data_IF_755025929470
#
_entry.id   IF_755025929470
#
_cell.length_a   1.000
_cell.length_b   1.000
_cell.length_c   1.000
_cell.angle_alpha   90.00
_cell.angle_beta   90.00
_cell.angle_gamma   90.00
#
_symmetry.space_group_name_H-M   'P 1'
#
loop_
_entity.id
_entity.type
_entity.pdbx_description
1 polymer ?
#
# COMPACT_ATOMS: atom_id res chain seq x y z
N UNK A 1 15.90 41.00 1.28
CA UNK A 1 15.95 40.22 -0.11
C UNK A 1 15.05 38.65 0.14
N UNK A 2 13.38 38.80 0.09
CA UNK A 2 12.63 37.72 -0.47
C UNK A 2 12.57 37.54 -2.07
N UNK A 3 13.64 36.65 -2.28
CA UNK A 3 13.86 36.12 -3.84
C UNK A 3 12.71 35.58 -4.07
N UNK A 4 11.93 36.48 -5.08
CA UNK A 4 10.83 35.95 -5.97
C UNK A 4 10.94 34.03 -6.02
N UNK A 5 10.47 33.08 -5.47
CA UNK A 5 9.86 31.75 -5.44
C UNK A 5 8.93 31.85 -6.07
N UNK A 6 8.63 31.87 -7.75
CA UNK A 6 7.15 31.55 -8.13
C UNK A 6 6.41 30.65 -7.09
N UNK A 7 5.39 30.91 -7.46
CA UNK A 7 4.05 29.71 -6.36
C UNK A 7 4.03 28.65 -6.98
N UNK A 8 5.00 27.93 -6.09
CA UNK A 8 5.28 26.58 -6.80
C UNK A 8 4.39 26.16 -5.83
N UNK A 9 3.95 24.88 -6.18
CA UNK A 9 3.06 23.86 -5.63
C UNK A 9 3.54 22.68 -4.65
N UNK A 10 2.90 22.26 -3.30
CA UNK A 10 3.40 21.58 -2.87
C UNK A 10 4.12 20.30 -3.19
N UNK A 11 3.91 19.65 -4.44
CA UNK A 11 4.41 18.60 -4.70
C UNK A 11 6.02 18.95 -6.08
N UNK A 12 6.05 19.92 -6.29
CA UNK A 12 7.11 20.76 -6.58
C UNK A 12 7.98 20.60 -5.52
N UNK A 13 7.95 21.08 -4.24
CA UNK A 13 8.61 21.58 -3.09
C UNK A 13 9.10 20.26 -2.78
N UNK A 14 8.54 19.27 -2.39
CA UNK A 14 9.00 17.52 -1.94
C UNK A 14 9.75 17.58 -2.77
N UNK A 15 9.42 17.47 -4.48
CA UNK A 15 10.76 17.08 -5.75
C UNK A 15 12.08 17.89 -5.36
N UNK A 16 11.80 18.72 -4.85
CA UNK A 16 13.17 19.57 -5.02
C UNK A 16 14.22 19.70 -3.35
N UNK A 17 13.05 19.51 -2.93
CA UNK A 17 13.74 19.16 -1.34
C UNK A 17 14.46 17.46 -1.38
N UNK A 18 13.64 16.98 -1.71
CA UNK A 18 14.52 15.24 -1.55
C UNK A 18 15.32 15.46 -2.87
N UNK A 19 15.23 16.33 -4.08
CA UNK A 19 16.57 15.93 -5.04
C UNK A 19 17.37 16.77 -4.12
N UNK A 20 18.01 17.86 -3.49
CA UNK A 20 18.74 18.52 -3.08
C UNK A 20 19.14 17.98 -1.76
N UNK A 21 18.75 17.14 -0.75
CA UNK A 21 18.87 16.21 0.42
C UNK A 21 18.94 15.43 0.94
N UNK A 22 17.90 14.31 -0.16
CA UNK A 22 18.17 13.25 -0.46
C UNK A 22 19.47 12.64 -0.15
N UNK A 23 19.90 11.84 0.26
CA UNK A 23 20.93 11.02 0.43
C UNK A 23 21.11 9.52 -0.07
N UNK A 24 21.62 9.42 -0.57
CA UNK A 24 21.56 7.73 -1.06
C UNK A 24 21.39 6.61 0.02
N UNK A 25 21.72 7.19 1.20
CA UNK A 25 21.44 6.27 2.65
C UNK A 25 19.82 6.27 2.82
N UNK A 26 19.41 7.92 2.84
CA UNK A 26 18.05 7.50 3.08
C UNK A 26 17.08 7.16 1.60
N UNK A 27 17.57 7.37 0.67
CA UNK A 27 16.74 6.77 -0.52
C UNK A 27 16.64 5.11 -0.41
N UNK A 28 17.86 4.55 -0.03
CA UNK A 28 18.39 2.99 -0.01
C UNK A 28 17.36 2.53 1.94
N UNK A 29 16.81 3.46 2.61
CA UNK A 29 16.60 3.37 3.79
C UNK A 29 15.29 3.26 3.52
N UNK A 30 14.46 4.25 2.74
CA UNK A 30 13.50 4.22 2.31
C UNK A 30 12.62 2.87 1.60
N UNK A 31 13.68 2.72 0.54
CA UNK A 31 13.17 1.44 -0.57
C UNK A 31 13.12 0.10 0.43
N UNK A 32 13.84 0.18 1.17
CA UNK A 32 14.55 -0.71 2.18
C UNK A 32 12.63 -0.90 2.89
N UNK A 33 12.08 0.09 3.59
CA UNK A 33 11.19 0.34 4.50
C UNK A 33 10.16 -0.25 3.47
N UNK A 34 9.90 0.16 1.76
CA UNK A 34 8.87 -0.04 0.65
C UNK A 34 8.94 -1.62 0.93
N UNK A 35 10.32 -2.32 0.58
CA UNK A 35 9.83 -3.46 0.36
C UNK A 35 9.96 -4.58 1.45
N UNK A 36 9.84 -4.29 2.46
CA UNK A 36 9.82 -4.98 3.90
C UNK A 36 8.34 -4.55 4.35
N UNK A 37 7.12 -3.87 3.66
CA UNK A 37 5.96 -3.75 3.49
C UNK A 37 4.84 -4.27 2.99
N UNK A 38 4.79 -5.78 3.61
CA UNK A 38 3.69 -6.10 3.05
C UNK A 38 2.25 -6.06 3.54
N UNK A 39 1.56 -6.40 2.76
CA UNK A 39 -0.12 -6.07 3.05
C UNK A 39 -0.52 -6.90 4.44
N UNK A 40 -1.34 -6.59 5.24
CA UNK A 40 -1.61 -7.67 6.35
C UNK A 40 -3.31 -7.09 6.76
N UNK A 41 -4.14 -8.04 5.99
CA UNK A 41 -5.43 -7.60 6.00
C UNK A 41 -6.48 -8.36 7.24
N UNK A 42 -5.65 -8.17 8.40
CA UNK A 42 -5.81 -8.61 9.89
C UNK A 42 -5.60 -7.29 10.61
N UNK A 43 -4.89 -6.28 9.86
CA UNK A 43 -4.20 -5.48 10.86
C UNK A 43 -3.85 -3.89 9.99
N UNK A 44 -4.05 -4.25 8.85
CA UNK A 44 -3.96 -3.02 8.13
C UNK A 44 -5.49 -2.81 7.27
N UNK A 45 -5.81 -1.29 7.43
CA UNK A 45 -6.72 -0.90 6.07
C UNK A 45 -6.49 -0.62 5.36
N UNK A 46 -7.36 -1.38 3.96
CA UNK A 46 -7.17 -1.13 2.82
C UNK A 46 -6.55 0.41 1.91
N UNK A 47 -7.16 1.39 2.22
CA UNK A 47 -6.83 2.39 1.89
C UNK A 47 -6.07 3.08 2.43
N UNK A 48 -5.66 2.98 4.03
CA UNK A 48 -5.41 3.79 4.46
C UNK A 48 -3.82 3.52 4.16
N UNK A 49 -3.19 1.81 4.37
CA UNK A 49 -2.22 1.27 3.85
C UNK A 49 -1.68 1.75 2.38
N UNK A 50 -2.58 1.64 1.80
CA UNK A 50 -2.61 1.91 -0.03
C UNK A 50 -1.68 3.07 -0.20
N UNK A 51 -2.57 4.58 0.48
CA UNK A 51 -2.32 5.29 0.25
C UNK A 51 -0.48 6.06 0.94
N UNK A 52 -0.18 5.21 2.04
CA UNK A 52 1.03 5.80 2.63
C UNK A 52 1.94 4.98 1.82
N UNK A 53 1.65 4.00 1.13
CA UNK A 53 2.87 3.39 0.00
C UNK A 53 3.01 4.10 -1.25
N UNK A 54 1.84 4.70 -2.13
CA UNK A 54 1.76 5.79 -2.88
C UNK A 54 3.00 6.57 -2.28
N UNK A 55 2.44 7.46 -1.12
CA UNK A 55 3.09 8.76 -1.44
C UNK A 55 4.84 8.05 -0.87
N UNK A 56 4.56 7.36 -0.22
CA UNK A 56 6.33 6.62 0.02
C UNK A 56 6.88 6.50 -1.46
N UNK A 57 6.04 5.80 -2.38
CA UNK A 57 6.90 5.74 -3.24
C UNK A 57 6.67 7.05 -3.99
N UNK A 58 5.94 8.01 -4.65
CA UNK A 58 5.91 9.48 -5.08
C UNK A 58 6.51 10.12 -4.49
N UNK A 59 7.15 9.96 -3.31
CA UNK A 59 8.40 10.33 -2.95
C UNK A 59 9.37 10.12 -3.30
N UNK A 60 9.58 9.06 -3.80
CA UNK A 60 11.01 8.24 -4.03
C UNK A 60 11.30 8.43 -5.39
N UNK A 61 10.31 8.24 -6.42
CA UNK A 61 10.15 8.13 -7.74
C UNK A 61 9.10 9.14 -7.95
N UNK A 62 9.25 10.52 -8.08
CA UNK A 62 8.33 11.76 -8.80
C UNK A 62 7.86 11.45 -10.13
N UNK A 63 8.86 11.01 -11.09
CA UNK A 63 8.38 10.60 -12.37
C UNK A 63 7.38 9.45 -12.82
N UNK A 64 7.17 8.61 -11.96
CA UNK A 64 6.50 7.48 -11.68
C UNK A 64 4.95 7.21 -11.73
N UNK A 65 4.32 7.24 -13.30
CA UNK A 65 3.43 7.01 -13.76
C UNK A 65 2.01 6.27 -12.47
N UNK A 66 1.28 6.38 -12.38
CA UNK A 66 0.36 5.59 -11.26
C UNK A 66 -0.15 4.45 -11.58
N UNK A 67 -0.26 3.64 -12.79
CA UNK A 67 -0.38 2.11 -13.47
C UNK A 67 1.16 1.85 -12.26
N UNK A 68 2.24 2.30 -12.61
CA UNK A 68 3.18 1.26 -12.58
C UNK A 68 3.29 1.63 -10.86
N UNK A 69 3.19 2.43 -10.36
CA UNK A 69 2.68 2.79 -8.64
C UNK A 69 2.15 1.87 -8.23
N UNK A 70 0.50 1.35 -8.99
CA UNK A 70 -0.42 0.66 -8.64
C UNK A 70 0.39 -0.84 -8.71
N UNK A 71 0.84 -1.23 -9.50
CA UNK A 71 1.40 -2.43 -9.98
C UNK A 71 2.58 -2.91 -8.95
N UNK A 72 3.36 -1.69 -8.71
CA UNK A 72 4.05 -2.42 -7.60
C UNK A 72 3.50 -2.47 -5.97
N UNK A 73 2.35 -1.68 -5.66
CA UNK A 73 1.62 -1.83 -4.45
C UNK A 73 0.87 -3.27 -4.29
N UNK A 74 0.80 -3.61 -5.43
CA UNK A 74 -0.23 -4.73 -5.61
C UNK A 74 0.33 -6.38 -5.62
N UNK A 75 2.00 -6.62 -5.79
CA UNK A 75 2.92 -7.04 -5.33
C UNK A 75 3.40 -7.14 -4.05
N UNK A 76 2.73 -5.96 -3.14
CA UNK A 76 2.98 -6.38 -1.78
C UNK A 76 2.05 -6.95 -1.37
N UNK A 77 1.06 -6.98 -2.16
CA UNK A 77 -0.29 -7.66 -1.32
C UNK A 77 0.07 -9.37 -1.63
N UNK A 78 1.05 -9.72 -2.18
CA UNK A 78 0.93 -11.47 -2.43
C UNK A 78 0.07 -12.13 -2.92
N UNK A 79 0.64 -13.34 -3.04
CA UNK A 79 -0.39 -14.41 -3.22
C UNK A 79 -1.79 -14.65 -4.19
N UNK A 80 -2.69 -15.08 -3.13
CA UNK A 80 -4.00 -15.11 -3.83
C UNK A 80 -4.87 -13.56 -3.42
N UNK A 81 -4.60 -12.90 -2.72
CA UNK A 81 -4.55 -11.62 -2.78
C UNK A 81 -4.29 -10.58 -4.06
N UNK A 82 -3.08 -10.63 -4.17
CA UNK A 82 -2.49 -10.04 -5.88
C UNK A 82 -3.61 -10.32 -7.07
N UNK A 83 -3.40 -12.14 -7.09
CA UNK A 83 -4.45 -12.66 -7.90
C UNK A 83 -5.75 -12.33 -8.04
N UNK A 84 -6.68 -12.11 -7.15
CA UNK A 84 -8.11 -12.20 -6.71
C UNK A 84 -8.26 -10.50 -7.42
N UNK A 85 -7.13 -9.61 -6.85
CA UNK A 85 -7.39 -8.13 -7.49
C UNK A 85 -6.67 -7.91 -8.91
N UNK A 86 -5.93 -8.58 -9.35
CA UNK A 86 -5.51 -8.46 -10.66
C UNK A 86 -6.87 -9.37 -11.77
N UNK A 87 -7.19 -10.47 -11.34
CA UNK A 87 -8.74 -10.59 -11.92
C UNK A 87 -9.64 -9.81 -12.09
N UNK A 88 -10.12 -8.85 -11.33
CA UNK A 88 -11.03 -8.10 -11.25
C UNK A 88 -10.66 -6.61 -11.48
N UNK A 89 -9.57 -6.55 -11.68
CA UNK A 89 -8.92 -5.21 -12.33
C UNK A 89 -8.31 -5.17 -13.71
N UNK A 90 -9.29 -5.35 -14.80
CA UNK A 90 -8.70 -5.21 -16.23
C UNK A 90 -8.25 -3.95 -16.42
N UNK A 91 -6.87 -3.81 -16.71
CA UNK A 91 -6.33 -2.78 -17.33
C UNK A 91 -7.18 -2.08 -18.67
N UNK A 92 -7.80 -0.32 -18.81
CA UNK A 92 -6.92 0.79 -18.25
C UNK A 92 -7.88 0.70 -16.58
N UNK A 93 -7.15 0.73 -15.34
CA UNK A 93 -8.23 0.31 -14.30
C UNK A 93 -7.49 1.47 -13.34
N UNK A 94 -8.27 2.18 -12.91
CA UNK A 94 -7.92 3.66 -11.88
C UNK A 94 -7.81 2.61 -10.75
N UNK A 95 -6.61 4.17 -9.92
CA UNK A 95 -6.34 3.78 -8.46
C UNK A 95 -7.58 3.76 -7.74
N UNK A 96 -8.64 4.16 -7.78
CA UNK A 96 -9.66 4.10 -6.92
C UNK A 96 -10.12 2.74 -7.55
N UNK A 97 -10.29 1.79 -8.53
CA UNK A 97 -11.04 0.59 -8.98
C UNK A 97 -9.94 -0.26 -7.86
N UNK A 98 -8.87 0.09 -7.74
CA UNK A 98 -7.58 -0.99 -7.25
C UNK A 98 -7.94 -1.23 -6.09
N UNK A 99 -8.32 -0.19 -5.35
CA UNK A 99 -8.28 0.29 -3.63
C UNK A 99 -9.73 -0.43 -3.28
N UNK A 100 -11.25 0.23 -4.09
CA UNK A 100 -12.35 -0.23 -4.26
C UNK A 100 -12.47 -2.13 -3.85
N UNK A 101 -11.64 -2.88 -5.22
CA UNK A 101 -11.35 -4.01 -5.71
C UNK A 101 -10.59 -4.45 -3.86
N UNK A 102 -9.72 -3.94 -3.61
CA UNK A 102 -8.80 -4.56 -2.26
C UNK A 102 -10.28 -4.86 -1.56
N UNK A 103 -10.50 -3.81 -0.92
CA UNK A 103 -11.74 -4.09 0.03
C UNK A 103 -12.42 -4.26 0.30
N UNK A 104 -13.09 -4.93 -1.19
CA UNK A 104 -14.78 -5.78 -1.59
C UNK A 104 -14.04 -7.13 -1.52
N UNK A 105 -12.63 -7.45 -1.78
CA UNK A 105 -12.27 -8.65 -1.94
C UNK A 105 -11.85 -9.02 0.04
N UNK A 106 -11.15 -8.48 0.07
CA UNK A 106 -11.14 -7.99 1.79
C UNK A 106 -12.52 -8.71 2.73
N UNK A 107 -13.70 -7.52 2.72
CA UNK A 107 -14.70 -7.55 3.23
C UNK A 107 -15.65 -8.48 2.35
N UNK A 108 -15.43 -9.00 1.22
CA UNK A 108 -16.60 -10.26 0.71
C UNK A 108 -15.98 -11.28 1.04
N UNK A 109 -14.67 -11.54 1.16
CA UNK A 109 -13.81 -13.07 0.64
C UNK A 109 -13.08 -13.38 2.12
N UNK A 110 -13.29 -14.76 2.20
CA UNK A 110 -12.52 -15.06 3.00
C UNK A 110 -10.95 -15.23 2.94
N UNK A 111 -10.64 -15.32 1.75
CA UNK A 111 -8.64 -15.17 1.36
C UNK A 111 -8.23 -15.01 1.91
N UNK A 112 -8.30 -13.57 2.81
CA UNK A 112 -7.47 -13.15 4.25
C UNK A 112 -7.62 -13.00 4.92
N UNK A 113 -8.64 -14.06 5.55
CA UNK A 113 -8.74 -14.35 7.23
C UNK A 113 -7.59 -15.34 7.08
N UNK A 114 -6.81 -15.52 8.15
CA UNK A 114 -6.22 -16.55 8.85
C UNK A 114 -7.17 -17.69 9.94
N UNK A 115 -7.75 -18.91 9.31
CA UNK A 115 -8.14 -19.53 10.27
C UNK A 115 -7.51 -19.71 11.87
N UNK A 116 -8.11 -18.59 12.68
CA UNK A 116 -7.65 -18.79 14.02
C UNK A 116 -8.81 -20.39 14.65
N UNK A 117 -7.93 -21.68 14.80
CA UNK A 117 -8.55 -22.43 15.06
C UNK A 117 -9.20 -22.17 16.54
N UNK A 118 -10.47 -22.28 16.79
CA UNK A 118 -10.57 -21.97 18.56
C UNK A 118 -10.30 -23.15 19.03
N UNK A 119 -9.55 -23.15 19.82
CA UNK A 119 -9.04 -24.62 20.88
C UNK A 119 -10.51 -25.43 21.43
N UNK A 120 -10.62 -26.59 20.91
CA UNK A 120 -11.54 -27.02 21.44
C UNK A 120 -11.80 -27.48 22.58
N UNK A 121 -10.94 -26.48 24.03
CA UNK A 121 -11.26 -27.21 25.38
C UNK A 121 -12.25 -26.90 26.04
N UNK A 122 -12.36 -25.75 25.64
CA UNK A 122 -13.45 -24.67 26.78
C UNK A 122 -15.12 -25.22 26.17
N UNK A 123 -15.40 -26.38 25.93
CA UNK A 123 -16.52 -26.97 25.62
C UNK A 123 -16.83 -28.36 26.66
N UNK A 124 -16.02 -28.95 27.53
CA UNK A 124 -16.04 -30.12 28.44
C UNK A 124 -16.25 -29.74 30.13
N UNK A 125 -16.28 -28.13 30.39
CA UNK A 125 -16.13 -28.23 31.82
C UNK A 125 -17.88 -27.43 32.66
N UNK A 126 -18.58 -27.30 31.49
CA UNK A 126 -20.33 -26.86 32.01
C UNK A 126 -21.34 -27.60 32.09
N UNK A 127 -20.68 -29.03 32.13
CA UNK A 127 -22.03 -30.12 32.58
C UNK A 127 -21.32 -31.40 33.71
N UNK A 128 -21.14 -30.79 34.87
CA UNK A 128 -21.38 -31.57 36.01
C UNK A 128 -22.14 -31.73 36.93
#
# INVERSE_FOLDING_TARGET
MRIDHGKHDCPWWKSETIMKWATNSWRFKMENVFESAIFNAEKDKPLTWYLKKRDRLSSLHPDMSDSIINMKILRKCGGELEHAIKCRCVEPCSTKDYVNTMEDIITGTRICKTWTRVPMESKMLSKA
#
